data_IF_268901217414
#
_entry.id   IF_268901217414
#
_cell.length_a   1.000
_cell.length_b   1.000
_cell.length_c   1.000
_cell.angle_alpha   90.00
_cell.angle_beta   90.00
_cell.angle_gamma   90.00
#
_symmetry.space_group_name_H-M   'P 1'
#
loop_
_entity.id
_entity.type
_entity.pdbx_description
1 polymer ?
#
# COMPACT_ATOMS: atom_id res chain seq x y z
N UNK A 1 30.52 -21.86 7.71
CA UNK A 1 30.35 -20.57 7.98
C UNK A 1 29.41 -20.09 6.82
N UNK A 2 28.58 -21.37 5.72
CA UNK A 2 27.77 -20.82 4.53
C UNK A 2 26.52 -19.80 4.82
N UNK A 3 26.04 -19.70 5.69
CA UNK A 3 24.84 -19.20 5.67
C UNK A 3 25.13 -17.55 6.14
N UNK A 4 25.83 -17.26 6.88
CA UNK A 4 26.35 -15.43 7.13
C UNK A 4 26.86 -15.11 6.19
N UNK A 5 28.33 -15.70 5.29
CA UNK A 5 28.42 -15.20 4.53
C UNK A 5 27.51 -15.24 3.06
N UNK A 6 26.78 -16.03 2.89
CA UNK A 6 25.51 -16.05 1.67
C UNK A 6 25.14 -14.70 2.24
N UNK A 7 24.33 -14.59 3.39
CA UNK A 7 23.33 -13.18 4.26
C UNK A 7 24.68 -11.66 4.10
N UNK A 8 25.91 -12.26 4.30
CA UNK A 8 26.59 -10.53 4.01
C UNK A 8 26.71 -10.26 2.40
N UNK A 9 26.99 -11.32 1.64
CA UNK A 9 27.09 -10.89 0.08
C UNK A 9 25.68 -10.40 -0.54
N UNK A 10 24.72 -11.31 -0.32
CA UNK A 10 23.07 -10.93 -0.76
C UNK A 10 23.21 -9.22 0.04
N UNK A 11 23.13 -8.78 1.40
CA UNK A 11 23.23 -7.56 1.62
C UNK A 11 23.91 -6.57 0.88
N UNK A 12 25.19 -6.82 1.03
CA UNK A 12 25.92 -6.18 -0.01
C UNK A 12 25.77 -5.88 -1.66
N UNK A 13 24.90 -6.89 -1.92
CA UNK A 13 24.21 -6.69 -3.35
C UNK A 13 25.25 -7.55 -4.16
N UNK A 14 25.92 -8.45 -3.79
CA UNK A 14 27.03 -9.17 -4.61
C UNK A 14 26.66 -10.19 -5.05
N UNK A 15 25.71 -10.77 -4.45
CA UNK A 15 24.80 -11.76 -5.10
C UNK A 15 23.47 -11.65 -5.05
N UNK A 16 23.08 -12.49 -5.67
CA UNK A 16 21.42 -12.67 -6.34
C UNK A 16 20.75 -13.71 -4.97
N UNK A 17 19.78 -13.14 -4.31
CA UNK A 17 18.66 -13.68 -3.95
C UNK A 17 19.15 -15.31 -3.87
N UNK A 18 19.03 -15.57 -4.96
CA UNK A 18 18.60 -17.01 -5.48
C UNK A 18 20.29 -17.84 -5.50
N UNK A 19 21.38 -17.61 -5.78
CA UNK A 19 22.51 -17.55 -5.44
C UNK A 19 23.08 -17.82 -4.10
N UNK A 20 22.38 -16.80 -3.10
CA UNK A 20 22.92 -16.68 -1.30
C UNK A 20 22.17 -18.03 -1.20
N UNK A 21 21.09 -18.22 -1.41
CA UNK A 21 19.97 -19.56 -0.94
C UNK A 21 21.10 -20.79 -1.74
N UNK A 22 21.52 -20.78 -2.33
CA UNK A 22 22.21 -21.96 -3.58
C UNK A 22 23.50 -22.17 -2.66
N UNK A 23 24.17 -21.35 -2.44
CA UNK A 23 26.19 -21.13 -1.60
C UNK A 23 25.76 -21.42 0.09
N UNK A 24 24.23 -21.09 0.61
CA UNK A 24 23.92 -21.65 1.76
C UNK A 24 23.33 -23.27 1.99
N UNK A 25 23.45 -23.81 0.86
CA UNK A 25 22.09 -25.03 0.87
C UNK A 25 20.97 -24.65 1.25
N UNK A 26 20.26 -23.88 0.98
CA UNK A 26 18.56 -23.66 1.31
C UNK A 26 17.91 -23.43 0.22
N UNK A 27 16.27 -23.86 0.65
CA UNK A 27 15.67 -23.55 -0.30
C UNK A 27 15.49 -21.64 -0.03
N UNK A 28 14.56 -21.07 -1.24
CA UNK A 28 14.34 -19.91 -1.54
C UNK A 28 13.88 -19.35 0.30
N UNK A 29 12.80 -19.87 0.27
CA UNK A 29 11.66 -19.80 1.40
C UNK A 29 12.68 -19.91 3.12
N UNK A 30 13.43 -20.59 2.60
CA UNK A 30 14.61 -21.04 3.71
C UNK A 30 15.13 -19.97 4.10
N UNK A 31 15.94 -19.70 3.02
CA UNK A 31 16.97 -18.15 3.07
C UNK A 31 16.17 -16.77 3.41
N UNK A 32 14.91 -16.52 3.01
CA UNK A 32 14.26 -15.62 3.41
C UNK A 32 14.07 -15.33 4.94
N UNK A 33 13.31 -16.70 5.40
CA UNK A 33 13.30 -16.85 6.75
C UNK A 33 14.06 -16.65 7.40
N UNK A 34 15.64 -17.34 7.05
CA UNK A 34 17.03 -16.97 7.80
C UNK A 34 17.51 -15.80 7.77
N UNK A 35 17.08 -14.70 6.75
CA UNK A 35 17.17 -13.24 6.47
C UNK A 35 16.45 -12.84 7.85
N UNK A 36 14.77 -13.11 7.82
CA UNK A 36 14.16 -12.79 8.67
C UNK A 36 14.80 -13.05 10.59
N UNK A 37 15.09 -14.03 10.12
CA UNK A 37 15.09 -14.13 11.79
C UNK A 37 16.81 -13.52 12.48
N UNK A 38 18.00 -13.31 11.33
CA UNK A 38 18.66 -12.23 11.57
C UNK A 38 18.52 -10.73 11.28
N UNK A 39 17.38 -10.27 11.32
CA UNK A 39 16.42 -8.94 11.28
C UNK A 39 17.60 -7.98 10.00
N UNK A 40 17.73 -8.88 9.23
CA UNK A 40 18.37 -8.61 7.52
C UNK A 40 17.27 -7.93 6.26
N UNK A 41 17.51 -7.00 5.50
CA UNK A 41 16.24 -7.23 4.73
C UNK A 41 16.25 -8.59 4.01
N UNK A 42 15.24 -8.88 3.82
CA UNK A 42 15.12 -9.80 2.71
C UNK A 42 14.59 -9.11 1.16
N UNK A 43 14.93 -8.11 0.78
CA UNK A 43 14.71 -7.47 -0.13
C UNK A 43 15.43 -6.27 -0.38
N UNK A 44 16.11 -6.15 -1.41
CA UNK A 44 16.34 -4.72 -1.85
C UNK A 44 15.74 -3.53 -1.96
N UNK A 45 15.28 -2.46 -1.55
CA UNK A 45 14.33 -1.09 -1.77
C UNK A 45 14.87 -0.12 -2.06
N UNK A 46 14.52 0.29 -3.22
CA UNK A 46 15.13 1.54 -3.31
C UNK A 46 14.20 2.55 -3.04
N UNK A 47 14.86 3.86 -1.73
CA UNK A 47 13.56 4.41 -1.20
C UNK A 47 13.12 5.47 -2.10
N UNK A 48 14.12 6.06 -2.95
CA UNK A 48 13.03 6.61 -4.10
C UNK A 48 12.41 6.19 -5.31
N UNK A 49 12.53 5.41 -5.35
CA UNK A 49 11.80 4.56 -6.31
C UNK A 49 10.43 4.21 -5.44
N UNK A 50 10.46 4.04 -4.14
CA UNK A 50 9.50 3.24 -2.94
C UNK A 50 8.46 4.60 -3.15
N UNK A 51 9.66 6.09 -2.35
CA UNK A 51 8.55 7.27 -2.94
C UNK A 51 7.92 7.57 -4.09
N UNK A 52 8.33 7.31 -5.06
CA UNK A 52 7.70 7.54 -5.93
C UNK A 52 6.18 6.64 -6.57
N UNK A 53 6.28 5.35 -5.87
CA UNK A 53 5.33 4.72 -6.24
C UNK A 53 4.68 4.91 -5.12
N UNK A 54 4.53 5.20 -4.08
CA UNK A 54 3.51 5.60 -2.70
C UNK A 54 3.16 6.97 -3.24
N UNK A 55 3.33 7.53 -3.77
CA UNK A 55 3.04 8.63 -4.32
C UNK A 55 1.98 9.03 -5.68
N UNK A 56 2.75 7.66 -6.21
CA UNK A 56 1.62 7.26 -7.49
C UNK A 56 0.43 6.91 -7.05
N UNK A 57 0.39 6.14 -6.04
CA UNK A 57 -0.35 5.32 -5.45
C UNK A 57 -1.46 6.12 -4.76
N UNK A 58 -0.93 6.74 -3.67
CA UNK A 58 -2.06 8.11 -3.38
C UNK A 58 -2.42 9.01 -4.52
N UNK A 59 -1.86 9.20 -5.61
CA UNK A 59 -2.70 10.27 -6.52
C UNK A 59 -4.07 9.38 -6.72
N UNK A 60 -3.59 7.84 -7.54
CA UNK A 60 -4.73 7.25 -7.86
C UNK A 60 -5.92 6.91 -6.48
N UNK A 61 -5.77 7.12 -5.92
CA UNK A 61 -6.74 6.71 -4.59
C UNK A 61 -7.24 8.13 -4.50
N UNK A 62 -6.67 9.18 -4.69
CA UNK A 62 -7.30 10.43 -4.18
C UNK A 62 -8.06 10.62 -5.79
N UNK A 63 -7.51 10.11 -6.66
CA UNK A 63 -8.98 10.23 -8.28
C UNK A 63 -10.34 9.57 -7.75
N UNK A 64 -10.00 8.40 -7.62
CA UNK A 64 -10.99 6.94 -7.09
C UNK A 64 -11.82 8.01 -6.05
N UNK A 65 -11.65 8.20 -4.95
CA UNK A 65 -12.06 8.74 -4.19
C UNK A 65 -12.68 10.32 -4.34
N UNK A 66 -12.42 11.16 -5.57
CA UNK A 66 -13.00 12.58 -5.74
C UNK A 66 -13.94 12.12 -6.67
N UNK A 67 -14.16 10.51 -7.52
CA UNK A 67 -15.16 10.51 -8.29
C UNK A 67 -16.17 9.32 -8.10
N UNK A 68 -15.74 9.11 -7.03
CA UNK A 68 -17.34 8.43 -5.96
C UNK A 68 -17.90 9.63 -4.87
N UNK A 69 -16.71 10.95 -4.59
CA UNK A 69 -17.98 11.99 -3.77
C UNK A 69 -19.25 12.61 -4.57
N UNK A 70 -20.51 12.59 -3.67
CA UNK A 70 -21.33 13.38 -4.20
C UNK A 70 -20.99 14.76 -4.50
N UNK A 71 -21.30 15.24 -5.36
CA UNK A 71 -21.10 16.37 -6.10
C UNK A 71 -21.79 17.46 -4.90
N UNK A 72 -21.05 18.80 -4.37
CA UNK A 72 -21.28 19.89 -3.80
C UNK A 72 -23.20 19.68 -3.47
N UNK A 73 -23.86 19.54 -3.84
CA UNK A 73 -25.87 19.74 -4.50
C UNK A 73 -26.06 18.67 -4.13
N UNK A 74 -25.55 17.77 -3.25
CA UNK A 74 -26.35 16.25 -2.85
C UNK A 74 -27.10 17.13 -1.32
N UNK A 75 -28.62 17.24 -1.69
CA UNK A 75 -29.74 16.95 -0.24
C UNK A 75 -29.28 18.45 0.89
N UNK A 76 -30.04 19.67 -0.03
CA UNK A 76 -31.17 20.23 0.73
C UNK A 76 -32.36 19.72 0.46
N UNK A 77 -32.64 18.83 2.12
CA UNK A 77 -34.02 18.44 1.90
C UNK A 77 -35.26 19.26 1.37
N UNK A 78 -35.88 18.20 0.88
CA UNK A 78 -37.87 18.57 0.38
C UNK A 78 -37.95 18.82 1.65
N UNK A 79 -38.18 19.97 2.17
CA UNK A 79 -39.05 20.34 3.34
C UNK A 79 -40.91 19.70 2.83
N UNK A 80 -41.47 19.19 3.86
CA UNK A 80 -42.60 18.78 3.28
C UNK A 80 -43.51 19.86 3.29
N UNK A 81 -43.76 19.75 2.11
CA UNK A 81 -45.64 20.99 1.92
C UNK A 81 -46.25 20.92 2.78
N UNK A 82 -46.64 21.97 3.57
CA UNK A 82 -47.88 22.10 4.33
C UNK A 82 -48.89 22.64 3.85
N UNK A 83 -49.73 21.69 4.14
CA UNK A 83 -51.24 22.14 3.43
C UNK A 83 -51.67 23.68 4.11
N UNK A 84 -51.75 24.86 3.40
CA UNK A 84 -52.37 25.59 3.44
C UNK A 84 -54.09 26.05 4.03
N UNK A 85 -54.06 25.51 5.32
CA UNK A 85 -55.36 25.38 5.52
C UNK A 85 -55.18 27.24 6.27
N UNK A 86 -56.14 28.36 5.46
CA UNK A 86 -56.28 29.29 6.26
C UNK A 86 -56.92 30.24 5.22
N UNK A 87 -58.64 30.22 5.44
CA UNK A 87 -59.76 31.66 5.06
C UNK A 87 -59.76 31.57 3.64
N UNK A 88 -61.34 31.92 3.26
CA UNK A 88 -62.62 32.82 3.92
C UNK A 88 -63.57 32.27 3.62
N UNK A 89 -64.86 32.37 4.48
CA UNK A 89 -65.85 33.01 4.92
C UNK A 89 -67.38 32.94 4.13
N UNK A 90 -68.41 33.31 4.95
CA UNK A 90 -69.79 32.77 4.02
C UNK A 90 -70.29 32.44 5.09
#
# INVERSE_FOLDING_TARGET
>A
MRLAAAMLWYTQGRISHERAAQFAGLSRIDFIDALAAAKLPAFHVDLDELREELDRARHADRERLAADLPGPGGTAGSAPDTPSEGHRAG
#
